data_IF_159845682783
#
_entry.id   IF_159845682783
#
_cell.length_a   1.000
_cell.length_b   1.000
_cell.length_c   1.000
_cell.angle_alpha   90.00
_cell.angle_beta   90.00
_cell.angle_gamma   90.00
#
_symmetry.space_group_name_H-M   'P 1'
#
loop_
_entity.id
_entity.type
_entity.pdbx_description
1 polymer ?
#
# COMPACT_ATOMS: atom_id res chain seq x y z
N UNK A 1 14.53 -12.48 18.60
CA UNK A 1 13.01 -11.80 18.47
C UNK A 1 13.42 -10.61 17.26
N UNK A 2 13.46 -10.88 15.63
CA UNK A 2 13.74 -9.71 15.06
C UNK A 2 12.76 -8.80 14.89
N UNK A 3 14.09 -7.72 15.14
CA UNK A 3 13.64 -6.17 15.04
C UNK A 3 12.40 -5.93 14.06
N UNK A 4 11.19 -5.64 13.98
CA UNK A 4 10.08 -5.54 13.37
C UNK A 4 9.88 -3.74 13.61
N UNK A 5 10.20 -3.60 12.39
CA UNK A 5 10.73 -2.17 11.90
C UNK A 5 9.73 -0.98 11.62
N UNK A 6 8.39 -1.78 11.77
CA UNK A 6 7.13 -1.11 11.95
C UNK A 6 7.22 -0.58 13.21
N UNK A 7 7.58 -1.39 14.23
CA UNK A 7 7.55 -0.95 15.91
C UNK A 7 8.37 -0.13 16.46
N UNK A 8 8.76 1.01 15.36
CA UNK A 8 9.96 1.79 15.72
C UNK A 8 9.01 3.10 16.71
N UNK A 9 9.72 3.75 17.29
CA UNK A 9 9.54 4.74 18.20
C UNK A 9 8.96 6.26 17.89
N UNK A 10 9.50 6.50 16.24
CA UNK A 10 9.63 7.00 15.20
C UNK A 10 8.79 6.44 14.15
N UNK A 11 7.47 7.20 13.84
CA UNK A 11 6.33 7.18 12.57
C UNK A 11 7.97 6.90 11.89
N UNK A 12 7.86 6.15 10.27
CA UNK A 12 8.05 6.53 8.83
C UNK A 12 7.83 7.56 8.64
N UNK A 13 8.43 7.80 7.39
CA UNK A 13 8.32 9.36 6.64
C UNK A 13 8.21 8.70 5.12
N UNK A 14 7.48 9.20 4.50
CA UNK A 14 7.52 8.92 2.81
C UNK A 14 7.80 10.13 1.94
N UNK A 15 8.31 10.93 2.55
CA UNK A 15 8.68 12.23 2.44
C UNK A 15 9.54 11.96 0.80
N UNK A 16 10.81 11.53 1.60
CA UNK A 16 11.80 10.79 0.34
C UNK A 16 11.37 10.14 -0.80
N UNK A 17 10.50 9.19 -0.87
CA UNK A 17 10.16 8.39 -1.20
C UNK A 17 9.48 9.32 -3.10
N UNK A 18 8.74 8.33 -3.81
CA UNK A 18 8.59 8.50 -5.18
C UNK A 18 6.93 8.86 -4.74
N UNK A 19 5.92 7.83 -3.97
CA UNK A 19 5.17 8.12 -3.09
C UNK A 19 4.50 9.60 -2.18
N UNK A 20 5.85 10.14 -2.10
CA UNK A 20 5.94 11.44 -1.25
C UNK A 20 5.95 12.44 -1.80
N UNK A 21 6.36 12.53 -4.03
CA UNK A 21 6.28 13.50 -4.78
C UNK A 21 5.09 13.99 -5.11
N UNK A 22 4.70 15.21 -5.36
CA UNK A 22 3.45 15.82 -5.25
C UNK A 22 2.97 15.64 -6.91
N UNK A 23 3.59 15.51 -7.83
CA UNK A 23 3.47 14.82 -9.60
C UNK A 23 3.50 13.85 -9.27
N UNK A 24 3.99 12.42 -8.40
CA UNK A 24 3.55 11.30 -8.21
C UNK A 24 2.42 10.86 -7.88
N UNK A 25 2.27 11.76 -6.84
CA UNK A 25 0.69 11.48 -5.69
C UNK A 25 -0.74 12.02 -6.93
N UNK A 26 -0.23 12.62 -7.53
CA UNK A 26 -1.44 13.26 -8.57
C UNK A 26 -1.41 12.39 -9.62
N UNK A 27 -0.39 11.71 -10.25
CA UNK A 27 -0.83 11.13 -11.24
C UNK A 27 -0.97 9.22 -10.06
N UNK A 28 -0.84 9.12 -9.48
CA UNK A 28 -1.46 7.46 -8.49
C UNK A 28 -2.84 8.09 -8.66
N UNK A 29 -3.41 9.62 -7.87
CA UNK A 29 -4.50 9.77 -7.77
C UNK A 29 -5.47 9.69 -9.01
N UNK A 30 -4.43 9.98 -10.33
CA UNK A 30 -5.60 10.26 -11.44
C UNK A 30 -5.40 8.70 -11.87
N UNK A 31 -4.76 7.69 -11.88
CA UNK A 31 -4.48 6.34 -12.08
C UNK A 31 -5.96 5.99 -11.31
N UNK A 32 -5.58 5.98 -10.03
CA UNK A 32 -6.70 5.01 -8.91
C UNK A 32 -8.55 5.63 -8.96
N UNK A 33 -8.24 6.78 -8.60
CA UNK A 33 -9.33 7.64 -9.03
C UNK A 33 -10.14 8.30 -10.10
N UNK A 34 -9.81 8.69 -11.21
CA UNK A 34 -9.94 9.61 -12.43
C UNK A 34 -9.34 10.67 -11.77
N UNK A 35 -8.82 11.44 -10.78
CA UNK A 35 -8.80 12.92 -10.74
C UNK A 35 -7.73 12.84 -9.52
N UNK A 36 -6.85 13.80 -10.15
CA UNK A 36 -5.55 13.94 -10.00
C UNK A 36 -5.36 14.60 -8.25
N UNK A 37 -6.77 15.23 -8.04
CA UNK A 37 -7.14 16.20 -6.14
C UNK A 37 -7.48 14.66 -6.07
N UNK A 38 -8.07 13.56 -6.31
CA UNK A 38 -8.81 12.84 -5.35
C UNK A 38 -8.18 11.12 -4.87
N UNK A 39 -8.01 11.33 -3.69
CA UNK A 39 -7.43 10.42 -3.15
C UNK A 39 -8.23 9.21 -3.32
N UNK A 40 -7.78 7.93 -3.37
CA UNK A 40 -7.76 6.09 -3.51
C UNK A 40 -9.18 6.10 -2.72
N UNK A 41 -9.08 6.41 -1.00
CA UNK A 41 -9.69 6.05 -0.23
C UNK A 41 -10.82 6.84 -0.20
N UNK A 42 -10.81 8.67 -0.61
CA UNK A 42 -11.99 8.68 -1.16
C UNK A 42 -12.98 8.96 -1.92
N UNK A 43 -12.24 7.98 -2.84
CA UNK A 43 -12.49 7.80 -4.44
C UNK A 43 -14.12 6.74 -3.72
N UNK A 44 -13.13 5.79 -3.24
CA UNK A 44 -14.21 4.22 -2.63
C UNK A 44 -14.98 4.90 -1.81
N UNK A 45 -14.91 5.62 -0.97
CA UNK A 45 -16.35 6.12 0.24
C UNK A 45 -17.24 6.61 -0.51
N UNK A 46 -17.10 7.18 -1.72
CA UNK A 46 -18.01 8.32 -2.52
C UNK A 46 -18.52 6.78 -3.90
N UNK A 47 -18.02 5.83 -4.55
CA UNK A 47 -18.10 5.01 -5.38
C UNK A 47 -18.84 3.70 -4.53
N UNK A 48 -18.32 3.19 -3.42
CA UNK A 48 -18.69 1.34 -2.95
C UNK A 48 -19.16 1.76 -1.41
N UNK A 49 -18.54 2.38 -0.84
CA UNK A 49 -18.90 2.74 0.68
C UNK A 49 -20.30 3.92 0.77
N UNK A 50 -20.31 4.43 -0.08
CA UNK A 50 -21.18 5.42 -0.04
C UNK A 50 -22.64 5.12 0.81
N UNK A 51 -23.24 3.86 0.72
CA UNK A 51 -24.47 3.10 1.43
C UNK A 51 -24.13 3.47 3.13
N UNK A 52 -22.79 3.62 3.50
CA UNK A 52 -22.54 3.85 5.27
C UNK A 52 -22.11 5.18 5.27
N UNK A 53 -22.29 5.81 4.37
CA UNK A 53 -22.12 7.53 4.62
C UNK A 53 -23.55 8.61 4.16
N UNK A 54 -24.03 7.44 3.41
CA UNK A 54 -25.34 8.28 3.02
C UNK A 54 -26.57 7.86 3.47
N UNK A 55 -27.09 8.74 4.26
CA UNK A 55 -28.68 8.03 4.77
C UNK A 55 -29.36 7.65 3.38
N UNK A 56 -29.63 8.39 2.32
CA UNK A 56 -30.26 7.92 1.23
C UNK A 56 -29.96 6.87 0.42
N UNK A 57 -29.19 5.88 0.51
CA UNK A 57 -28.05 5.26 -0.14
C UNK A 57 -28.09 4.17 1.40
N UNK A 58 -28.43 3.89 2.28
CA UNK A 58 -28.38 3.23 3.37
C UNK A 58 -28.87 1.87 3.27
N UNK A 59 -29.13 0.66 3.47
CA UNK A 59 -29.23 -0.67 3.18
C UNK A 59 -29.92 -1.00 4.62
N UNK A 60 -29.68 -0.32 5.57
CA UNK A 60 -29.31 -0.73 7.18
C UNK A 60 -28.81 0.66 7.93
N UNK A 61 -29.24 1.32 9.14
CA UNK A 61 -28.49 1.80 9.87
C UNK A 61 -27.12 2.20 10.07
N UNK A 62 -26.72 3.34 9.76
CA UNK A 62 -25.41 3.75 9.55
C UNK A 62 -24.30 3.27 10.48
N UNK A 63 -24.33 3.20 11.73
CA UNK A 63 -24.10 2.86 13.03
C UNK A 63 -23.85 1.16 13.12
N UNK A 64 -24.51 0.41 12.22
CA UNK A 64 -24.54 -0.92 11.72
C UNK A 64 -23.52 -1.28 10.87
N UNK A 65 -23.15 -0.42 10.34
CA UNK A 65 -21.88 -0.74 8.87
C UNK A 65 -20.95 -1.05 9.93
N UNK A 66 -20.25 -2.45 9.36
CA UNK A 66 -18.32 -2.54 10.14
C UNK A 66 -17.53 -2.13 9.07
N UNK A 67 -16.21 -2.02 9.02
CA UNK A 67 -15.13 -1.89 8.81
C UNK A 67 -14.07 -2.46 9.07
N UNK A 68 -13.41 -3.32 8.57
CA UNK A 68 -11.79 -3.71 9.51
C UNK A 68 -10.72 -3.19 8.35
N UNK A 69 -9.51 -2.62 8.53
CA UNK A 69 -8.44 -1.73 8.36
C UNK A 69 -7.41 -3.15 8.92
N UNK A 70 -6.64 -3.18 7.92
CA UNK A 70 -5.66 -4.24 8.10
C UNK A 70 -4.42 -3.47 7.35
N UNK A 71 -3.46 -3.50 8.52
CA UNK A 71 -2.44 -2.22 8.40
C UNK A 71 -2.33 -1.09 8.42
N UNK A 72 -2.94 -0.85 10.26
CA UNK A 72 -3.92 0.21 10.29
C UNK A 72 -2.62 1.41 10.90
N UNK A 73 -1.59 0.93 11.35
CA UNK A 73 -0.09 1.30 11.24
C UNK A 73 -0.13 2.93 12.17
N UNK A 74 -0.20 4.52 11.88
CA UNK A 74 -0.42 5.40 12.52
C UNK A 74 -1.57 5.75 12.44
N UNK A 75 -2.89 4.87 12.20
CA UNK A 75 -4.26 5.03 11.96
C UNK A 75 -4.74 6.32 10.94
N UNK A 76 -3.79 6.63 9.89
CA UNK A 76 -4.52 7.71 9.12
C UNK A 76 -6.24 7.21 8.11
N UNK A 77 -5.91 6.03 7.92
CA UNK A 77 -7.20 5.38 7.36
C UNK A 77 -8.75 5.57 7.85
N UNK A 78 -8.43 5.25 8.85
CA UNK A 78 -9.55 4.73 9.86
C UNK A 78 -10.32 6.15 10.69
N UNK A 79 -9.18 7.31 10.82
CA UNK A 79 -9.59 8.26 11.05
C UNK A 79 -10.17 9.37 9.59
N UNK A 80 -9.47 9.02 8.53
CA UNK A 80 -9.90 9.84 7.07
C UNK A 80 -11.50 8.93 7.28
N UNK A 81 -11.96 7.87 7.54
CA UNK A 81 -13.45 7.08 7.71
C UNK A 81 -14.37 7.88 7.99
N UNK A 82 -13.77 8.04 9.42
CA UNK A 82 -14.78 8.89 10.66
C UNK A 82 -14.72 10.60 10.27
N UNK A 83 -14.04 11.16 9.80
CA UNK A 83 -13.88 12.51 9.38
C UNK A 83 -14.94 12.69 8.08
N UNK A 84 -14.81 11.74 7.23
CA UNK A 84 -15.68 11.55 6.29
C UNK A 84 -17.27 11.47 6.65
N UNK A 85 -16.97 10.59 7.51
CA UNK A 85 -18.49 10.61 8.50
C UNK A 85 -18.89 9.50 8.82
N UNK A 86 -17.94 8.63 8.70
CA UNK A 86 -18.15 7.07 9.15
C UNK A 86 -18.96 6.83 10.66
N UNK A 87 -20.11 6.15 10.67
CA UNK A 87 -20.49 5.80 12.00
C UNK A 87 -20.41 4.39 12.66
N UNK A 88 -20.43 3.30 11.66
CA UNK A 88 -20.10 2.06 12.04
C UNK A 88 -18.66 2.16 12.57
N UNK A 89 -18.62 0.72 13.45
CA UNK A 89 -18.20 0.23 14.12
C UNK A 89 -16.59 0.01 13.29
N UNK A 90 -15.50 0.50 13.27
CA UNK A 90 -13.90 -0.05 12.60
C UNK A 90 -13.24 -1.03 13.72
N UNK A 91 -12.73 -2.13 13.04
CA UNK A 91 -11.54 -2.97 13.87
C UNK A 91 -10.71 -2.12 12.56
N UNK A 92 -9.34 -1.49 13.72
CA UNK A 92 -8.16 -1.56 12.82
C UNK A 92 -7.20 -1.93 13.48
N UNK A 93 -6.78 -3.15 13.03
CA UNK A 93 -5.29 -4.49 13.11
C UNK A 93 -4.19 -3.53 12.34
N UNK A 94 -3.16 -4.03 13.26
CA UNK A 94 -1.86 -4.31 12.82
C UNK A 94 -1.17 -5.14 13.88
N UNK A 95 0.17 -5.72 13.31
CA UNK A 95 1.33 -6.49 14.05
C UNK A 95 2.12 -5.72 15.12
N UNK A 96 2.25 -4.24 14.88
CA UNK A 96 2.66 -3.14 15.78
C UNK A 96 2.30 -2.78 16.47
N UNK A 97 2.36 -2.96 17.74
CA UNK A 97 1.68 -2.72 19.21
C UNK A 97 2.13 -1.22 19.43
N UNK A 98 3.44 -0.65 19.04
CA UNK A 98 3.31 0.79 19.13
C UNK A 98 2.69 1.90 17.88
N UNK A 99 2.94 1.01 17.06
CA UNK A 99 1.97 2.12 15.78
C UNK A 99 0.12 2.30 15.88
N UNK A 100 -0.26 0.98 16.39
CA UNK A 100 -1.36 1.02 17.19
C UNK A 100 -1.90 1.81 18.27
N UNK A 101 -0.93 2.12 18.98
CA UNK A 101 -1.00 2.98 20.33
C UNK A 101 -0.73 4.48 20.13
N UNK A 102 -0.04 4.58 18.95
CA UNK A 102 -0.38 6.02 18.59
C UNK A 102 -1.08 6.34 17.84
N UNK A 103 -2.21 5.55 16.96
CA UNK A 103 -3.17 5.38 16.18
C UNK A 103 -4.16 5.69 16.93
N UNK A 104 -4.14 4.64 18.53
CA UNK A 104 -5.46 5.02 19.28
C UNK A 104 -5.37 6.53 20.02
N UNK A 105 -4.15 7.01 20.27
CA UNK A 105 -4.21 8.20 21.19
C UNK A 105 -4.98 9.24 19.75
N UNK A 106 -4.06 8.90 19.07
CA UNK A 106 -4.56 10.32 17.52
C UNK A 106 -6.06 10.32 17.44
N UNK A 107 -7.10 8.56 17.73
CA UNK A 107 -7.91 8.91 17.09
C UNK A 107 -9.24 9.10 18.70
N UNK A 108 -8.16 9.04 19.30
CA UNK A 108 -9.12 9.67 20.87
C UNK A 108 -8.77 11.09 20.78
N UNK A 109 -7.79 11.48 20.86
CA UNK A 109 -7.51 12.88 20.44
C UNK A 109 -8.37 13.59 19.18
N UNK A 110 -9.30 13.21 18.66
CA UNK A 110 -10.22 13.83 17.58
C UNK A 110 -11.23 13.16 18.04
N UNK A 111 -11.67 12.55 19.39
CA UNK A 111 -13.37 11.97 19.28
C UNK A 111 -13.49 10.85 18.80
N UNK A 112 -13.07 10.01 17.91
CA UNK A 112 -13.36 9.12 17.53
C UNK A 112 -13.85 7.85 18.38
N UNK A 113 -14.89 7.32 19.07
CA UNK A 113 -15.45 6.34 19.78
C UNK A 113 -15.44 4.65 18.88
N UNK A 114 -15.44 5.19 18.26
CA UNK A 114 -15.79 3.76 17.07
C UNK A 114 -15.00 3.17 16.31
N UNK A 115 -13.55 3.85 16.63
CA UNK A 115 -12.83 2.74 16.55
C UNK A 115 -12.26 1.97 17.36
N UNK A 116 -12.10 0.87 16.99
CA UNK A 116 -10.95 -0.08 17.90
C UNK A 116 -9.70 -0.90 17.39
N UNK A 117 -9.17 -0.44 18.46
CA UNK A 117 -7.03 -1.04 17.79
C UNK A 117 -7.42 -2.73 18.33
N UNK A 118 -6.78 -3.58 17.71
CA UNK A 118 -6.65 -4.77 17.69
C UNK A 118 -4.80 -5.18 17.26
N UNK A 119 -4.36 -5.43 18.15
CA UNK A 119 -3.31 -6.33 17.43
C UNK A 119 -2.97 -7.76 17.03
N UNK A 120 -3.03 -7.71 16.07
CA UNK A 120 -3.35 -9.03 15.17
C UNK A 120 -2.18 -9.73 14.31
N UNK A 121 -1.70 -10.12 14.35
CA UNK A 121 -0.68 -10.95 13.18
C UNK A 121 -1.65 -11.86 11.90
N UNK A 122 -1.52 -11.28 10.96
CA UNK A 122 -2.65 -11.89 9.90
C UNK A 122 -2.06 -13.04 9.03
N UNK A 123 -1.11 -13.96 9.63
CA UNK A 123 -1.14 -14.96 9.55
C UNK A 123 -1.74 -16.05 10.44
N UNK A 124 -2.12 -15.55 11.27
CA UNK A 124 -2.95 -16.81 12.20
C UNK A 124 -4.14 -15.87 12.91
N UNK A 125 -4.32 -14.67 12.30
CA UNK A 125 -5.73 -14.43 13.07
C UNK A 125 -6.76 -15.06 11.98
N UNK A 126 -8.22 -14.68 13.35
CA UNK A 126 -9.64 -15.06 13.00
C UNK A 126 -10.01 -13.73 13.06
N UNK A 127 -10.75 -12.86 12.11
CA UNK A 127 -11.86 -11.88 12.29
C UNK A 127 -12.82 -12.62 12.72
N UNK A 128 -13.68 -12.07 13.78
CA UNK A 128 -15.15 -13.09 14.14
C UNK A 128 -16.12 -11.52 13.14
N UNK A 129 -17.60 -12.40 12.77
CA UNK A 129 -18.62 -11.23 12.47
C UNK A 129 -18.22 -10.86 10.53
N UNK A 130 -18.85 -10.42 10.12
CA UNK A 130 -18.87 -10.08 8.90
C UNK A 130 -18.63 -8.72 8.76
N UNK A 131 -17.98 -7.66 7.74
CA UNK A 131 -17.40 -6.97 7.52
C UNK A 131 -18.38 -6.23 6.48
N UNK A 132 -18.88 -5.03 6.05
CA UNK A 132 -19.12 -4.57 4.78
C UNK A 132 -18.45 -3.84 4.08
N UNK A 133 -17.06 -3.71 5.13
CA UNK A 133 -15.33 -3.50 4.01
C UNK A 133 -14.78 -3.52 4.78
N UNK A 134 -13.55 -4.17 4.52
CA UNK A 134 -11.96 -4.47 4.43
C UNK A 134 -11.47 -3.39 3.33
N UNK A 135 -10.09 -3.16 4.27
CA UNK A 135 -9.65 -2.16 3.76
C UNK A 135 -7.79 -2.58 3.44
N UNK A 136 -7.16 -2.28 3.05
CA UNK A 136 -6.04 -3.32 3.42
C UNK A 136 -4.76 -2.21 2.07
N UNK A 137 -3.90 -1.80 2.92
CA UNK A 137 -2.58 -0.45 2.22
C UNK A 137 -1.28 -1.17 2.57
N UNK A 138 -0.64 -1.73 1.58
CA UNK A 138 0.94 -2.20 1.80
C UNK A 138 1.08 -3.24 2.55
N UNK A 139 0.09 -4.30 3.09
CA UNK A 139 0.63 -5.21 3.92
C UNK A 139 0.40 -6.69 4.00
N UNK A 140 -0.79 -6.89 2.84
CA UNK A 140 -0.91 -8.17 2.06
C UNK A 140 0.29 -9.26 1.57
N UNK A 141 1.35 -8.20 0.85
CA UNK A 141 2.60 -8.70 0.82
C UNK A 141 3.73 -9.15 1.48
N UNK A 142 3.31 -8.81 3.20
CA UNK A 142 3.96 -9.32 4.11
C UNK A 142 3.63 -10.52 4.41
N UNK A 143 2.24 -11.22 3.56
CA UNK A 143 1.75 -12.22 4.66
C UNK A 143 2.60 -13.78 4.13
N UNK A 144 2.49 -14.82 5.03
CA UNK A 144 3.10 -15.92 4.47
C UNK A 144 2.56 -16.57 3.67
N UNK A 145 1.44 -17.14 4.32
CA UNK A 145 0.16 -17.88 4.13
C UNK A 145 -1.38 -16.91 3.62
N UNK A 146 -0.18 -16.29 2.04
CA UNK A 146 -1.44 -15.36 1.75
C UNK A 146 -2.35 -15.69 1.09
N UNK A 147 -2.77 -17.46 0.66
CA UNK A 147 -4.23 -17.93 0.24
C UNK A 147 -5.31 -17.99 1.23
N UNK A 148 -4.34 -18.60 2.54
CA UNK A 148 -5.12 -18.95 3.93
C UNK A 148 -5.75 -17.24 3.90
N UNK A 149 -5.01 -16.38 4.16
CA UNK A 149 -5.41 -15.25 4.76
C UNK A 149 -6.60 -14.20 3.94
N UNK A 150 -6.63 -14.75 2.41
CA UNK A 150 -7.87 -13.68 1.57
C UNK A 150 -8.76 -14.86 1.41
N UNK A 151 -8.57 -16.00 1.92
CA UNK A 151 -9.91 -16.88 1.50
C UNK A 151 -10.74 -15.92 3.55
N UNK A 152 -9.79 -15.94 4.42
CA UNK A 152 -10.41 -15.82 5.36
C UNK A 152 -10.97 -14.30 5.47
N UNK A 153 -10.10 -13.54 4.49
CA UNK A 153 -11.01 -12.35 4.04
C UNK A 153 -12.32 -11.99 3.18
N UNK A 154 -12.47 -13.25 2.53
CA UNK A 154 -13.43 -13.36 1.85
C UNK A 154 -14.37 -14.20 2.55
N UNK A 155 -13.73 -14.81 3.55
CA UNK A 155 -15.67 -15.50 4.07
C UNK A 155 -15.93 -14.12 5.67
N UNK A 156 -15.13 -13.30 5.50
CA UNK A 156 -15.56 -12.01 6.70
C UNK A 156 -16.08 -10.98 5.84
N UNK A 157 -16.38 -11.43 4.28
CA UNK A 157 -17.02 -10.32 3.63
C UNK A 157 -18.95 -10.26 3.81
N UNK A 158 -19.54 -9.58 3.70
CA UNK A 158 -21.33 -9.74 3.74
C UNK A 158 -20.92 -9.87 2.35
N UNK A 159 -22.26 -10.14 2.18
CA UNK A 159 -22.76 -10.51 0.45
C UNK A 159 -22.38 -9.47 -0.87
N UNK A 160 -22.54 -8.08 0.03
CA UNK A 160 -22.30 -6.95 -0.80
C UNK A 160 -21.33 -6.09 -0.34
N UNK A 161 -20.54 -6.73 0.22
CA UNK A 161 -19.28 -6.23 0.95
C UNK A 161 -18.02 -5.68 -0.30
N UNK A 162 -17.39 -4.92 0.09
CA UNK A 162 -16.25 -4.51 -0.71
C UNK A 162 -14.67 -4.92 -0.27
N UNK A 163 -13.75 -5.46 -0.37
CA UNK A 163 -12.17 -5.88 -0.17
C UNK A 163 -11.98 -4.47 -0.71
N UNK A 164 -10.82 -3.46 -0.29
CA UNK A 164 -10.01 -2.62 -1.31
C UNK A 164 -8.86 -3.23 -0.76
N UNK A 165 -7.92 -3.04 -1.62
CA UNK A 165 -6.18 -3.48 -1.25
C UNK A 165 -5.30 -2.50 -2.44
N UNK A 166 -4.83 -1.86 -1.92
CA UNK A 166 -3.94 -1.16 -2.10
C UNK A 166 -1.96 -1.66 -1.91
N UNK A 167 -1.81 -2.29 -3.11
CA UNK A 167 -0.82 -3.49 -3.08
C UNK A 167 0.45 -3.54 -3.86
N UNK A 168 1.56 -3.97 -3.28
CA UNK A 168 2.76 -4.13 -4.03
C UNK A 168 2.58 -5.47 -4.30
N UNK A 169 2.68 -6.18 -6.00
CA UNK A 169 2.58 -7.06 -6.79
C UNK A 169 3.86 -7.15 -7.29
N UNK A 170 5.39 -6.83 -6.96
CA UNK A 170 6.22 -6.59 -7.68
C UNK A 170 7.17 -7.55 -7.31
N UNK A 171 8.55 -8.44 -7.86
CA UNK A 171 9.25 -9.33 -7.38
C UNK A 171 9.62 -9.47 -5.84
N UNK A 172 9.43 -10.68 -5.66
CA UNK A 172 9.96 -11.34 -4.04
C UNK A 172 11.18 -10.70 -3.74
N UNK A 173 11.20 -9.67 -2.75
CA UNK A 173 12.11 -9.48 -1.87
C UNK A 173 13.11 -8.85 -2.62
N UNK A 174 12.29 -7.68 -3.61
CA UNK A 174 12.55 -7.08 -4.66
C UNK A 174 13.94 -7.13 -5.69
N UNK A 175 13.84 -8.72 -6.12
CA UNK A 175 14.86 -9.20 -6.73
C UNK A 175 14.38 -9.33 -8.30
N UNK A 176 15.25 -8.07 -8.78
CA UNK A 176 14.41 -7.71 -9.90
C UNK A 176 14.86 -8.30 -11.21
N UNK A 177 13.81 -8.25 -12.34
CA UNK A 177 14.82 -8.93 -13.93
C UNK A 177 16.04 -8.06 -14.22
N UNK A 178 17.28 -8.92 -15.06
CA UNK A 178 17.95 -8.29 -15.28
C UNK A 178 17.12 -7.09 -16.34
N UNK A 179 16.33 -7.41 -17.22
CA UNK A 179 15.61 -5.82 -18.06
C UNK A 179 15.12 -4.89 -17.09
N UNK A 180 14.68 -4.93 -16.12
CA UNK A 180 13.87 -3.74 -15.34
C UNK A 180 15.74 -3.48 -14.59
N UNK A 181 16.21 -3.89 -14.08
CA UNK A 181 17.79 -3.30 -13.80
C UNK A 181 18.39 -2.60 -15.25
N UNK A 182 18.35 -2.69 -16.09
CA UNK A 182 18.82 -2.27 -17.20
C UNK A 182 18.52 -0.93 -17.46
N UNK A 183 16.44 -1.05 -17.11
CA UNK A 183 15.95 0.65 -17.67
C UNK A 183 16.09 1.72 -16.75
N UNK A 184 16.48 1.24 -15.63
CA UNK A 184 16.75 1.91 -14.33
C UNK A 184 18.16 2.38 -14.19
N UNK A 185 19.08 1.84 -14.45
CA UNK A 185 20.17 2.11 -15.06
C UNK A 185 20.51 3.18 -15.75
N UNK A 186 20.03 2.93 -17.32
CA UNK A 186 19.65 3.40 -18.09
C UNK A 186 18.94 4.80 -17.91
N UNK A 187 17.88 4.93 -17.22
CA UNK A 187 16.73 6.15 -16.58
C UNK A 187 18.09 7.02 -15.64
N UNK A 188 18.52 6.56 -14.78
CA UNK A 188 19.93 7.06 -13.60
C UNK A 188 20.84 7.81 -14.90
N UNK A 189 21.09 6.81 -15.65
CA UNK A 189 22.54 7.03 -16.68
C UNK A 189 22.45 8.56 -17.15
N UNK A 190 20.94 9.10 -17.59
CA UNK A 190 20.84 9.91 -18.43
C UNK A 190 20.45 11.44 -17.67
N UNK A 191 20.62 11.42 -16.35
CA UNK A 191 19.81 12.02 -15.27
C UNK A 191 21.40 12.91 -15.15
N UNK A 192 21.36 14.26 -14.56
CA UNK A 192 21.70 15.14 -14.59
C UNK A 192 22.63 15.04 -12.78
N UNK A 193 24.00 15.26 -12.32
CA UNK A 193 24.01 14.54 -11.45
C UNK A 193 23.88 15.75 -10.09
N UNK A 194 23.37 16.77 -10.41
CA UNK A 194 23.21 17.83 -9.42
C UNK A 194 21.10 17.08 -9.12
N UNK A 195 20.77 16.37 -9.21
CA UNK A 195 19.69 15.75 -8.88
C UNK A 195 19.60 14.64 -8.18
N UNK A 196 20.70 14.20 -7.94
CA UNK A 196 21.20 13.30 -6.69
C UNK A 196 20.87 13.60 -5.57
N UNK A 197 19.88 13.12 -4.75
CA UNK A 197 20.14 13.10 -2.88
C UNK A 197 22.20 13.02 -2.68
N UNK A 198 21.76 14.12 -1.72
CA UNK A 198 22.86 14.13 -1.00
C UNK A 198 23.29 12.64 -0.34
N UNK A 199 24.79 12.34 0.27
CA UNK A 199 24.96 11.10 0.78
C UNK A 199 23.69 10.89 2.16
N UNK A 200 22.86 9.33 1.60
CA UNK A 200 22.30 9.58 3.00
C UNK A 200 23.14 9.50 4.11
N UNK A 201 22.14 9.90 4.99
CA UNK A 201 22.81 9.40 6.98
C UNK A 201 22.08 8.02 7.24
N UNK A 202 22.52 7.59 7.95
CA UNK A 202 22.30 6.35 8.73
C UNK A 202 20.54 6.00 8.95
N UNK A 203 19.86 6.53 8.43
CA UNK A 203 18.46 6.33 8.40
C UNK A 203 17.71 5.98 7.24
N UNK A 204 18.47 5.52 6.38
CA UNK A 204 17.93 5.14 5.20
C UNK A 204 17.09 3.60 5.69
N UNK A 205 15.90 3.37 4.59
CA UNK A 205 15.38 2.20 4.85
C UNK A 205 15.87 0.90 4.10
N UNK A 206 16.57 1.24 2.91
CA UNK A 206 17.22 0.65 2.50
C UNK A 206 19.21 0.70 2.65
N UNK A 207 19.64 -0.40 3.41
CA UNK A 207 20.98 -0.69 3.64
C UNK A 207 21.77 -0.30 2.19
N UNK A 208 22.03 1.45 2.55
CA UNK A 208 23.43 1.97 1.55
C UNK A 208 24.12 0.61 0.83
N UNK A 209 24.48 0.65 -0.39
CA UNK A 209 25.25 -0.41 -0.67
C UNK A 209 26.28 0.76 -0.62
N UNK A 210 27.41 1.01 0.38
CA UNK A 210 28.54 1.37 0.34
C UNK A 210 29.34 2.22 -0.52
N UNK A 211 28.45 3.23 -0.92
CA UNK A 211 29.27 3.92 -2.38
C UNK A 211 29.98 4.96 -1.91
N UNK A 212 30.87 4.84 -1.24
CA UNK A 212 32.38 5.98 -0.90
C UNK A 212 32.49 5.85 -2.23
N UNK A 213 32.31 5.48 -3.20
CA UNK A 213 32.80 5.60 -4.60
C UNK A 213 30.75 5.73 -5.69
N UNK A 214 31.02 7.06 -6.00
CA UNK A 214 29.66 7.05 -6.40
C UNK A 214 29.39 5.80 -7.83
N UNK A 215 29.23 4.80 -7.56
CA UNK A 215 28.75 4.28 -8.49
C UNK A 215 27.76 4.71 -8.81
N UNK A 216 27.31 5.30 -10.53
CA UNK A 216 26.56 5.53 -11.19
C UNK A 216 25.32 4.34 -11.32
N UNK A 217 24.83 3.28 -10.47
CA UNK A 217 24.17 2.67 -10.57
C UNK A 217 23.47 2.12 -9.78
N UNK A 218 21.96 1.32 -10.11
CA UNK A 218 21.03 0.61 -8.93
C UNK A 218 21.81 -0.67 -8.86
N UNK A 219 21.73 -1.20 -8.01
CA UNK A 219 21.85 -2.52 -8.26
C UNK A 219 20.66 -3.01 -7.16
N UNK A 220 20.00 -4.13 -7.12
CA UNK A 220 19.08 -4.70 -6.65
C UNK A 220 19.71 -5.15 -4.63
N UNK A 221 19.19 -5.16 -3.87
CA UNK A 221 19.58 -5.39 -2.53
C UNK A 221 19.94 -6.49 -2.01
N UNK A 222 20.21 -7.24 -1.46
CA UNK A 222 20.47 -8.82 -1.08
C UNK A 222 19.17 -9.16 -0.74
N UNK A 223 19.42 -10.61 -0.70
CA UNK A 223 18.02 -11.10 0.02
C UNK A 223 18.27 -11.33 1.83
N UNK A 224 19.17 -10.93 1.78
CA UNK A 224 20.06 -11.60 3.39
C UNK A 224 19.77 -9.63 3.83
N UNK A 225 19.84 -8.99 3.19
CA UNK A 225 20.05 -7.36 3.41
C UNK A 225 18.61 -7.01 3.98
N UNK A 226 17.82 -7.65 2.65
CA UNK A 226 16.30 -7.37 2.78
C UNK A 226 15.43 -8.20 4.33
N UNK A 227 15.91 -9.28 4.45
CA UNK A 227 15.52 -10.29 5.66
C UNK A 227 16.03 -9.48 6.85
N UNK A 228 17.60 -8.90 6.95
CA UNK A 228 17.73 -8.49 8.15
C UNK A 228 17.22 -7.17 8.29
N UNK A 229 16.75 -7.00 7.30
CA UNK A 229 15.28 -5.80 7.89
C UNK A 229 14.08 -6.17 7.83
N UNK A 230 13.80 -6.93 7.43
CA UNK A 230 11.93 -6.70 7.67
C UNK A 230 12.14 -8.55 6.64
N UNK A 231 11.86 -9.46 7.47
CA UNK A 231 11.86 -10.88 7.24
C UNK A 231 10.57 -11.10 6.45
N UNK A 232 9.88 -10.17 6.65
CA UNK A 232 8.24 -10.52 6.00
C UNK A 232 7.98 -9.52 4.13
N UNK A 233 9.15 -8.75 4.21
CA UNK A 233 9.11 -7.67 3.31
C UNK A 233 9.32 -8.50 1.83
N UNK A 234 8.09 -7.65 1.19
CA UNK A 234 7.82 -8.37 -0.49
C UNK A 234 7.90 -9.73 -0.76
N UNK A 235 7.20 -10.71 0.33
CA UNK A 235 7.57 -12.16 0.07
C UNK A 235 6.35 -12.85 -0.88
N UNK A 236 5.50 -12.12 -1.39
CA UNK A 236 4.11 -12.88 -1.81
C UNK A 236 3.66 -11.93 -2.82
N UNK A 237 4.22 -10.84 -3.43
CA UNK A 237 3.99 -9.83 -4.17
C UNK A 237 3.35 -10.26 -5.93
N UNK A 238 3.70 -11.18 -6.17
CA UNK A 238 3.34 -12.48 -7.53
C UNK A 238 2.53 -12.88 -7.14
N UNK A 239 2.25 -13.85 -5.73
CA UNK A 239 1.33 -14.57 -5.82
C UNK A 239 0.06 -13.54 -5.83
N UNK A 240 0.32 -12.57 -4.77
CA UNK A 240 -1.11 -11.25 -5.02
C UNK A 240 -1.88 -11.13 -5.99
N UNK A 241 -1.36 -11.12 -7.40
CA UNK A 241 -1.62 -10.84 -8.37
C UNK A 241 -2.05 -11.98 -9.34
N UNK A 242 -1.82 -13.12 -8.65
CA UNK A 242 -2.82 -14.39 -9.20
C UNK A 242 -3.61 -14.88 -8.06
N UNK A 243 -3.68 -14.88 -6.83
CA UNK A 243 -4.49 -15.08 -5.85
C UNK A 243 -6.58 -14.33 -5.79
N UNK A 244 -6.06 -13.20 -5.55
CA UNK A 244 -6.69 -11.65 -5.60
C UNK A 244 -7.85 -12.26 -6.77
N UNK A 245 -7.57 -12.35 -8.19
CA UNK A 245 -8.35 -12.64 -9.22
C UNK A 245 -9.09 -13.94 -9.00
N UNK A 246 -8.43 -14.96 -8.25
CA UNK A 246 -8.45 -16.14 -8.14
C UNK A 246 -9.75 -16.66 -7.32
N UNK A 247 -9.70 -15.72 -6.14
CA UNK A 247 -10.87 -15.81 -4.70
C UNK A 247 -11.94 -14.69 -5.16
N UNK A 248 -11.61 -13.37 -5.34
CA UNK A 248 -12.54 -12.34 -5.37
C UNK A 248 -13.11 -12.17 -6.62
N UNK A 249 -14.06 -11.62 -6.83
CA UNK A 249 -14.49 -11.18 -8.13
C UNK A 249 -14.00 -9.57 -8.17
N UNK A 250 -13.23 -9.72 -8.96
CA UNK A 250 -12.72 -8.26 -8.97
C UNK A 250 -13.50 -7.04 -9.91
N UNK A 251 -14.03 -5.87 -9.17
CA UNK A 251 -14.93 -4.70 -9.34
C UNK A 251 -13.80 -3.91 -10.39
N UNK A 252 -12.47 -3.34 -9.74
CA UNK A 252 -11.86 -3.01 -10.28
C UNK A 252 -10.64 -2.83 -10.50
N UNK A 253 -9.40 -2.92 -11.02
CA UNK A 253 -8.36 -3.50 -10.73
C UNK A 253 -7.31 -2.08 -12.02
N UNK A 254 -6.70 -1.18 -11.03
CA UNK A 254 -6.05 -0.04 -11.46
C UNK A 254 -4.21 -0.03 -11.32
N UNK A 255 -3.64 -0.58 -11.91
CA UNK A 255 -2.17 -0.16 -11.48
C UNK A 255 -1.26 0.80 -11.84
N UNK A 256 -0.91 1.09 -10.69
CA UNK A 256 -0.28 3.03 -10.93
C UNK A 256 1.29 3.23 -11.04
N UNK A 257 1.92 1.98 -11.34
CA UNK A 257 3.61 2.38 -11.72
C UNK A 257 4.55 1.71 -10.68
N UNK A 258 5.35 2.14 -10.24
CA UNK A 258 6.38 2.01 -9.29
C UNK A 258 7.68 1.10 -9.81
N UNK A 259 7.17 0.63 -10.93
CA UNK A 259 8.24 -0.43 -11.85
C UNK A 259 9.93 0.35 -11.82
N UNK A 260 9.95 1.10 -12.24
CA UNK A 260 11.01 1.92 -12.01
C UNK A 260 11.30 3.28 -10.86
N UNK A 261 10.03 4.21 -10.31
CA UNK A 261 10.32 5.10 -9.60
C UNK A 261 10.62 4.63 -8.18
N UNK A 262 10.39 3.63 -7.75
CA UNK A 262 10.03 3.29 -6.46
C UNK A 262 11.68 3.03 -5.89
N UNK A 263 12.07 1.83 -7.23
CA UNK A 263 13.97 1.95 -7.05
C UNK A 263 14.96 3.01 -7.55
N UNK A 264 14.14 4.21 -7.69
CA UNK A 264 14.95 5.67 -7.52
C UNK A 264 15.11 6.48 -6.10
N UNK A 265 14.51 5.79 -5.71
CA UNK A 265 14.62 6.87 -3.80
C UNK A 265 16.01 6.78 -3.73
N UNK A 266 17.03 6.05 -3.48
CA UNK A 266 18.30 6.62 -3.36
C UNK A 266 19.25 7.68 -4.06
N UNK A 267 18.63 7.42 -5.77
CA UNK A 267 19.11 8.00 -6.29
C UNK A 267 18.68 9.47 -7.20
N UNK A 268 17.72 9.66 -6.88
CA UNK A 268 16.92 10.77 -6.87
C UNK A 268 16.13 11.60 -6.19
N UNK A 269 16.79 12.94 -5.68
CA UNK A 269 15.67 13.45 -4.96
C UNK A 269 14.28 13.61 -5.31
N UNK A 270 13.32 13.09 -4.39
CA UNK A 270 11.98 13.19 -4.74
C UNK A 270 11.02 14.70 -4.07
N UNK A 271 11.82 14.79 -3.01
CA UNK A 271 11.11 16.19 -1.94
C UNK A 271 11.66 17.12 -2.41
N UNK A 272 12.73 17.39 -3.70
CA UNK A 272 12.84 18.55 -3.82
C UNK A 272 12.32 19.14 -5.00
N UNK A 273 11.20 18.25 -6.05
CA UNK A 273 10.85 18.36 -6.86
C UNK A 273 9.69 19.05 -7.13
N UNK A 274 9.24 19.51 -5.44
CA UNK A 274 8.09 19.88 -4.93
C UNK A 274 8.18 21.65 -5.21
N UNK A 275 9.76 22.03 -5.47
CA UNK A 275 10.34 23.39 -5.21
C UNK A 275 11.28 23.76 -6.09
N UNK A 276 11.42 22.60 -6.89
CA UNK A 276 12.77 23.11 -8.11
C UNK A 276 11.99 22.72 -9.33
N UNK A 277 11.89 23.64 -10.25
CA UNK A 277 10.97 23.37 -11.46
C UNK A 277 11.91 22.32 -12.59
N UNK A 278 13.37 22.57 -12.22
CA UNK A 278 14.51 21.68 -12.89
C UNK A 278 14.34 20.12 -12.74
N UNK A 279 14.17 19.87 -11.09
CA UNK A 279 13.92 18.62 -10.53
C UNK A 279 12.42 17.93 -11.03
N UNK A 280 11.57 18.73 -11.15
CA UNK A 280 10.05 18.35 -11.10
C UNK A 280 10.21 18.14 -12.84
N UNK A 281 10.69 18.94 -13.96
CA UNK A 281 10.71 18.73 -15.50
C UNK A 281 11.63 17.15 -15.61
N UNK A 282 12.19 16.60 -14.67
CA UNK A 282 13.50 15.69 -14.71
C UNK A 282 12.40 14.13 -14.45
N UNK A 283 11.60 14.45 -13.28
CA UNK A 283 10.86 13.96 -12.69
C UNK A 283 9.78 13.14 -13.59
N UNK A 284 8.91 14.35 -14.25
CA UNK A 284 8.00 14.35 -15.34
C UNK A 284 8.64 13.25 -16.32
N UNK A 285 9.59 13.20 -16.54
CA UNK A 285 10.45 12.34 -17.82
C UNK A 285 10.24 11.17 -17.52
N UNK A 286 11.14 10.32 -16.07
CA UNK A 286 11.32 9.44 -15.64
C UNK A 286 9.76 8.77 -15.78
N UNK A 287 8.64 9.74 -15.33
CA UNK A 287 7.20 9.32 -15.12
C UNK A 287 6.76 8.65 -16.40
N UNK A 288 7.10 9.38 -17.42
CA UNK A 288 7.13 9.23 -18.73
C UNK A 288 7.80 7.62 -19.18
N UNK A 289 8.45 7.47 -18.89
CA UNK A 289 8.82 6.99 -19.29
C UNK A 289 8.72 5.51 -18.68
N UNK A 290 8.91 5.43 -17.24
CA UNK A 290 7.68 4.20 -16.68
C UNK A 290 6.53 3.76 -17.04
N UNK A 291 6.30 5.22 -17.58
CA UNK A 291 4.51 4.30 -17.49
C UNK A 291 4.42 4.28 -19.78
N UNK A 292 5.40 4.62 -20.40
CA UNK A 292 5.82 3.69 -21.59
C UNK A 292 6.26 2.28 -21.24
N UNK A 293 6.68 1.98 -20.96
CA UNK A 293 7.10 0.67 -19.94
C UNK A 293 6.22 0.25 -19.79
N UNK A 294 5.35 0.29 -19.38
CA UNK A 294 4.01 -0.50 -18.26
C UNK A 294 3.16 -0.85 -19.72
N UNK A 295 2.86 0.19 -19.97
CA UNK A 295 1.80 0.53 -21.00
C UNK A 295 2.49 0.02 -22.23
N UNK A 296 3.43 -0.11 -22.46
CA UNK A 296 3.56 -1.30 -23.85
C UNK A 296 3.98 -2.44 -24.03
N UNK A 297 4.00 -3.04 -22.09
CA UNK A 297 4.20 -4.22 -21.76
C UNK A 297 5.47 -4.81 -21.37
N UNK A 298 7.01 -4.09 -21.86
CA UNK A 298 8.08 -3.89 -21.24
C UNK A 298 8.18 -4.30 -19.88
N UNK A 299 7.64 -4.15 -19.16
CA UNK A 299 7.65 -4.01 -17.61
C UNK A 299 6.36 -4.17 -17.36
N UNK A 300 6.25 -4.36 -16.10
CA UNK A 300 4.58 -4.73 -15.47
C UNK A 300 4.79 -3.46 -14.31
N UNK A 301 3.52 -2.89 -14.32
CA UNK A 301 3.43 -2.12 -12.98
C UNK A 301 3.62 -2.90 -11.56
N UNK A 302 4.14 -2.19 -10.49
CA UNK A 302 3.69 -3.60 -9.05
C UNK A 302 3.10 -2.78 -7.86
N UNK A 303 2.36 -1.64 -8.28
CA UNK A 303 1.57 -1.04 -7.00
C UNK A 303 0.30 -1.51 -8.11
N UNK A 304 -0.64 -1.69 -7.57
CA UNK A 304 -2.21 -1.67 -7.90
C UNK A 304 -3.40 -1.01 -6.93
N UNK A 305 -4.08 -0.59 -7.30
CA UNK A 305 -5.26 -0.42 -6.50
C UNK A 305 -6.60 -1.33 -6.68
N UNK A 306 -6.87 -2.36 -6.41
CA UNK A 306 -7.93 -3.09 -5.83
C UNK A 306 -8.87 -2.23 -5.61
N UNK A 307 -10.29 -2.94 -6.02
CA UNK A 307 -11.97 -2.91 -5.50
C UNK A 307 -12.29 -4.37 -5.74
N UNK A 308 -12.52 -5.11 -4.99
CA UNK A 308 -13.11 -6.84 -5.14
C UNK A 308 -14.35 -6.60 -4.16
N UNK A 309 -14.75 -8.04 -4.40
CA UNK A 309 -16.03 -8.85 -3.63
C UNK A 309 -16.33 -10.08 -3.63
N UNK A 310 -17.01 -10.77 -2.82
CA UNK A 310 -17.00 -12.34 -2.94
C UNK A 310 -17.63 -12.36 -4.22
N UNK A 311 -17.41 -13.65 -4.64
CA UNK A 311 -17.84 -14.40 -5.81
C UNK A 311 -19.04 -14.73 -5.44
N UNK A 312 -20.35 -14.96 -6.41
CA UNK A 312 -21.37 -14.88 -6.21
C UNK A 312 -21.50 -17.00 -6.04
N UNK A 313 -22.04 -17.24 -5.38
CA UNK A 313 -22.53 -19.17 -4.83
C UNK A 313 -20.92 -19.52 -3.98
N UNK A 314 -20.41 -18.41 -3.48
CA UNK A 314 -19.23 -19.04 -2.62
C UNK A 314 -20.00 -19.39 -1.73
N UNK A 315 -19.57 -20.60 -0.54
CA UNK A 315 -20.56 -20.49 0.70
C UNK A 315 -20.00 -19.47 1.38
N UNK A 316 -20.73 -18.96 2.47
CA UNK A 316 -20.34 -18.14 3.67
C UNK A 316 -19.26 -19.16 4.40
N UNK A 317 -17.85 -19.63 4.42
CA UNK A 317 -17.38 -20.36 4.87
C UNK A 317 -17.95 -21.21 6.27
N UNK A 318 -17.94 -22.80 5.64
CA UNK A 318 -17.60 -23.18 6.96
C UNK A 318 -16.83 -22.96 7.91
N UNK A 319 -16.21 -22.27 7.88
CA UNK A 319 -14.61 -22.48 8.67
C UNK A 319 -14.92 -21.83 10.23
N UNK A 320 -16.13 -21.56 10.81
CA UNK A 320 -15.77 -21.96 12.25
C UNK A 320 -16.39 -23.25 13.13
N UNK A 321 -15.20 -24.07 12.57
CA UNK A 321 -15.09 -25.48 13.66
C UNK A 321 -14.16 -25.99 13.30
N UNK A 322 -13.42 -25.64 13.82
CA UNK A 322 -11.98 -26.55 14.07
C UNK A 322 -11.02 -26.09 15.23
#
# INVERSE_FOLDING_TARGET
MSKNPWNADVPFSYSSMWIGAKACIESIQTRTSNDASQHWLTYAVKTYFRPAFDANFCTKPLDKYRCLILGSNEGWMERMLCENGFKGEIIASDIADKALARAAAKAGDSGFANIRHVQADLNVVKFEGQFDFIVAEGVLHHIVNIESCLRMLEGCLTETGYLLAVEFEGPVRFQLSELQVRWINAALGVLPRGLRPLPLDEKSLYPATAAENAVIGYAPPSEESIVAFDPSEAICGPQLRQLIPSIFEIVERKPFGGTLLSYMTQHFDFERTDNDAFSLAWLKVLMQIERTLTETGILDDEFVFYVTRRRDGAPASALVAA
#
